data_IF_373345883673
#
_entry.id   IF_373345883673
#
_cell.length_a   1.000
_cell.length_b   1.000
_cell.length_c   1.000
_cell.angle_alpha   90.00
_cell.angle_beta   90.00
_cell.angle_gamma   90.00
#
_symmetry.space_group_name_H-M   'P 1'
#
loop_
_entity.id
_entity.type
_entity.pdbx_description
1 polymer ?
#
# COMPACT_ATOMS: atom_id res chain seq x y z
N UNK A 1 17.37 38.55 22.94
CA UNK A 1 15.81 37.68 23.47
C UNK A 1 15.77 36.70 22.84
N UNK A 2 16.14 35.48 23.02
CA UNK A 2 15.74 34.29 22.23
C UNK A 2 14.57 34.02 21.83
N UNK A 3 13.64 33.64 20.75
CA UNK A 3 12.81 33.44 20.51
C UNK A 3 12.12 31.96 21.40
N UNK A 4 10.71 32.07 21.60
CA UNK A 4 10.23 31.28 22.08
C UNK A 4 10.03 29.64 21.46
N UNK A 5 10.77 28.53 22.32
CA UNK A 5 10.51 27.53 21.87
C UNK A 5 9.76 27.25 21.06
N UNK A 6 9.21 26.72 20.10
CA UNK A 6 7.80 26.02 19.21
C UNK A 6 7.19 25.33 19.98
N UNK A 7 6.16 25.21 20.40
CA UNK A 7 5.31 24.15 20.95
C UNK A 7 5.59 22.47 20.88
N UNK A 8 5.77 22.48 19.16
CA UNK A 8 6.12 20.83 18.70
C UNK A 8 7.69 20.53 19.14
N UNK A 9 8.57 21.26 19.69
CA UNK A 9 9.79 20.31 19.92
C UNK A 9 9.99 19.41 21.05
N UNK A 10 9.10 19.56 21.56
CA UNK A 10 8.85 18.18 22.95
C UNK A 10 7.94 16.98 22.96
N UNK A 11 8.01 16.90 21.30
CA UNK A 11 6.40 15.58 20.88
C UNK A 11 7.39 14.74 20.76
N UNK A 12 7.71 13.39 21.33
CA UNK A 12 8.18 12.35 21.21
C UNK A 12 7.23 11.31 20.43
N UNK A 13 6.47 11.77 19.55
CA UNK A 13 5.95 11.25 18.29
C UNK A 13 6.36 11.11 16.66
N UNK A 14 7.90 10.88 17.37
CA UNK A 14 8.20 10.33 15.49
C UNK A 14 7.73 9.36 14.77
N UNK A 15 7.12 9.21 13.72
CA UNK A 15 6.57 8.07 13.09
C UNK A 15 7.43 7.22 12.51
N UNK A 16 8.96 7.50 12.50
CA UNK A 16 9.89 6.77 12.06
C UNK A 16 9.90 5.33 12.84
N UNK A 17 10.12 5.67 14.19
CA UNK A 17 10.16 4.27 14.95
C UNK A 17 9.20 2.99 14.69
N UNK A 18 8.41 3.37 14.07
CA UNK A 18 6.55 2.40 13.28
C UNK A 18 7.63 1.91 12.06
N UNK A 19 8.57 2.47 11.16
CA UNK A 19 9.37 1.71 10.08
C UNK A 19 9.30 0.19 10.48
N UNK A 20 8.84 -0.44 10.28
CA UNK A 20 8.93 -1.72 10.62
C UNK A 20 8.74 -2.75 9.14
N UNK A 21 9.45 -3.78 8.95
CA UNK A 21 9.32 -5.02 8.32
C UNK A 21 9.82 -4.71 6.37
N UNK A 22 9.85 -5.58 6.33
CA UNK A 22 10.60 -5.49 4.64
C UNK A 22 9.88 -4.75 3.47
N UNK A 23 8.53 -4.77 3.60
CA UNK A 23 7.91 -4.01 2.67
C UNK A 23 7.93 -2.60 2.79
N UNK A 24 8.76 -1.90 3.90
CA UNK A 24 9.09 -0.25 4.14
C UNK A 24 10.27 -0.53 3.63
N UNK A 25 11.02 -1.23 4.02
CA UNK A 25 12.57 -0.84 3.16
C UNK A 25 12.31 -1.12 1.70
N UNK A 26 12.32 -1.89 1.39
CA UNK A 26 11.46 -2.58 -0.08
C UNK A 26 10.83 -0.74 -0.87
N UNK A 27 10.30 0.00 -0.27
CA UNK A 27 9.55 1.21 -0.90
C UNK A 27 10.67 2.16 -0.46
N UNK A 28 11.40 2.24 0.39
CA UNK A 28 12.49 3.49 0.51
C UNK A 28 13.49 3.05 0.15
N UNK A 29 14.48 2.35 -0.46
CA UNK A 29 14.76 1.61 -1.25
C UNK A 29 14.98 1.76 -3.13
N UNK A 30 14.00 1.55 -3.67
CA UNK A 30 13.32 1.83 -4.70
C UNK A 30 12.91 3.02 -4.75
N UNK A 31 12.12 4.03 -4.35
CA UNK A 31 12.17 5.34 -4.31
C UNK A 31 13.74 6.27 -4.74
N UNK A 32 14.72 6.19 -3.00
CA UNK A 32 16.03 6.63 -3.35
C UNK A 32 16.75 6.35 -4.23
N UNK A 33 16.95 5.12 -5.00
CA UNK A 33 17.28 4.50 -5.94
C UNK A 33 16.74 5.13 -7.18
N UNK A 34 15.65 5.33 -7.18
CA UNK A 34 14.70 6.05 -8.67
C UNK A 34 15.28 7.42 -8.79
N UNK A 35 15.03 8.08 -7.49
CA UNK A 35 15.75 10.10 -7.86
C UNK A 35 17.00 9.92 -7.81
N UNK A 36 17.90 9.31 -7.27
CA UNK A 36 19.41 9.51 -7.91
C UNK A 36 19.63 8.62 -9.68
N UNK A 37 19.21 7.93 -9.93
CA UNK A 37 18.99 7.79 -11.20
C UNK A 37 18.48 8.91 -12.16
N UNK A 38 17.56 9.32 -11.57
CA UNK A 38 17.10 10.49 -12.27
C UNK A 38 17.72 12.11 -12.10
N UNK A 39 19.08 12.18 -11.58
CA UNK A 39 19.93 13.05 -10.37
C UNK A 39 18.91 14.42 -10.09
N UNK A 40 17.84 13.94 -9.11
CA UNK A 40 17.10 14.69 -8.38
C UNK A 40 17.59 14.34 -6.82
N UNK A 41 18.04 15.89 -6.68
CA UNK A 41 18.66 16.00 -5.43
C UNK A 41 17.38 15.98 -3.91
N UNK A 42 17.38 15.43 -3.40
CA UNK A 42 16.47 15.39 -2.21
C UNK A 42 16.96 16.60 -1.23
N UNK A 43 16.00 17.66 -0.72
CA UNK A 43 16.41 18.79 0.42
C UNK A 43 17.19 17.65 1.18
N UNK A 44 17.75 18.14 1.99
CA UNK A 44 18.84 17.81 3.42
C UNK A 44 17.71 17.68 4.34
N UNK A 45 18.24 16.27 4.89
CA UNK A 45 17.39 15.72 6.23
C UNK A 45 15.51 15.63 5.51
N UNK A 46 15.65 14.93 4.20
CA UNK A 46 14.54 14.82 3.93
C UNK A 46 14.54 13.01 3.72
N UNK A 47 13.45 12.38 4.06
CA UNK A 47 13.51 10.76 3.89
C UNK A 47 12.35 10.44 3.54
N UNK A 48 12.20 9.41 2.82
CA UNK A 48 10.84 8.29 2.39
C UNK A 48 10.68 7.38 3.64
N UNK A 49 9.37 6.98 3.98
CA UNK A 49 9.30 5.80 4.58
C UNK A 49 8.08 5.45 4.18
N UNK A 50 7.82 4.06 4.27
CA UNK A 50 6.56 3.52 4.67
C UNK A 50 5.99 2.82 6.09
N UNK A 51 4.62 2.96 6.63
CA UNK A 51 4.35 2.44 7.66
C UNK A 51 2.94 1.22 7.00
N UNK A 52 3.18 0.30 7.54
CA UNK A 52 1.56 -0.98 7.54
C UNK A 52 1.13 -0.53 8.74
N UNK A 53 0.20 0.13 8.10
CA UNK A 53 -1.14 0.60 9.73
C UNK A 53 -2.07 -0.63 10.47
N UNK A 54 -2.46 -1.64 9.03
CA UNK A 54 -3.23 -2.65 8.45
C UNK A 54 -2.66 -3.72 8.08
N UNK A 55 -2.88 -4.72 8.39
CA UNK A 55 -2.43 -5.91 7.85
C UNK A 55 -3.11 -7.04 8.57
N UNK A 56 -4.65 -7.36 8.33
CA UNK A 56 -6.02 -8.36 8.88
C UNK A 56 -6.30 -9.25 8.06
N UNK A 57 -6.34 -10.28 8.55
CA UNK A 57 -7.37 -11.45 7.66
C UNK A 57 -8.55 -10.97 7.79
N UNK A 58 -9.57 -10.27 6.75
CA UNK A 58 -10.97 -10.58 6.51
C UNK A 58 -11.93 -11.39 5.82
N UNK A 59 -12.65 -11.88 5.60
CA UNK A 59 -14.08 -12.62 4.43
C UNK A 59 -14.81 -11.72 3.92
N UNK A 60 -14.99 -11.38 3.02
CA UNK A 60 -15.97 -10.52 2.43
C UNK A 60 -17.34 -11.66 1.93
N UNK A 61 -18.46 -11.47 2.49
CA UNK A 61 -19.42 -12.08 2.62
C UNK A 61 -20.30 -11.70 0.53
N UNK A 62 -20.28 -12.41 0.06
CA UNK A 62 -20.95 -12.74 -1.48
C UNK A 62 -22.34 -12.26 -1.29
N UNK A 63 -22.57 -11.34 -1.48
CA UNK A 63 -24.28 -11.36 -1.50
C UNK A 63 -25.29 -12.54 -2.32
N UNK A 64 -26.20 -12.97 -1.77
CA UNK A 64 -26.63 -14.15 -1.97
C UNK A 64 -27.56 -14.00 -3.74
N UNK A 65 -27.81 -13.02 -3.97
CA UNK A 65 -28.38 -12.58 -5.74
C UNK A 65 -26.96 -12.99 -6.42
N UNK A 66 -25.87 -12.97 -6.22
CA UNK A 66 -24.88 -13.28 -7.13
C UNK A 66 -24.37 -15.12 -6.95
N UNK A 67 -24.60 -15.57 -5.65
CA UNK A 67 -24.40 -17.17 -6.02
C UNK A 67 -26.18 -17.65 -6.76
N UNK A 68 -27.16 -16.63 -6.24
CA UNK A 68 -28.30 -17.62 -6.85
C UNK A 68 -28.17 -17.44 -8.28
N UNK A 69 -27.77 -15.92 -8.66
CA UNK A 69 -27.34 -16.04 -10.32
C UNK A 69 -26.08 -16.72 -11.14
N UNK A 70 -25.29 -17.29 -10.32
CA UNK A 70 -24.10 -17.49 -11.09
C UNK A 70 -24.86 -19.44 -10.93
N UNK A 71 -25.45 -19.98 -10.34
CA UNK A 71 -26.16 -20.87 -10.37
C UNK A 71 -27.23 -21.04 -11.02
N UNK A 72 -27.79 -20.42 -11.51
CA UNK A 72 -29.00 -20.54 -12.58
C UNK A 72 -28.58 -20.26 -13.84
N UNK A 73 -27.17 -19.53 -14.18
CA UNK A 73 -26.54 -19.31 -15.45
C UNK A 73 -25.87 -20.40 -15.79
N UNK A 74 -25.01 -21.03 -14.65
CA UNK A 74 -23.95 -22.06 -15.01
C UNK A 74 -24.50 -23.79 -15.20
N UNK A 75 -24.33 -24.73 -16.37
CA UNK A 75 -24.47 -25.89 -16.20
C UNK A 75 -24.42 -26.83 -15.40
N UNK A 76 -25.80 -27.51 -14.69
CA UNK A 76 -25.18 -28.44 -13.56
C UNK A 76 -24.02 -29.54 -13.38
N UNK A 77 -23.25 -29.50 -14.83
CA UNK A 77 -22.30 -30.59 -14.61
C UNK A 77 -20.85 -29.76 -14.94
N UNK A 78 -20.56 -28.27 -15.00
CA UNK A 78 -19.41 -27.81 -15.29
C UNK A 78 -18.76 -27.19 -14.04
N UNK A 79 -19.21 -26.85 -12.90
CA UNK A 79 -18.61 -26.12 -12.02
C UNK A 79 -18.75 -26.11 -10.29
N UNK A 80 -17.92 -25.69 -9.69
CA UNK A 80 -18.05 -26.09 -8.41
C UNK A 80 -19.20 -24.92 -8.05
N UNK A 81 -19.92 -24.83 -7.24
CA UNK A 81 -20.71 -23.51 -6.71
C UNK A 81 -20.01 -21.99 -6.31
N UNK A 82 -20.41 -21.24 -6.33
CA UNK A 82 -19.79 -19.89 -5.36
C UNK A 82 -19.63 -20.12 -4.19
N UNK A 83 -18.60 -19.40 -3.54
CA UNK A 83 -18.53 -19.93 -2.35
C UNK A 83 -19.51 -18.20 -1.36
N UNK A 84 -19.82 -18.91 -0.32
CA UNK A 84 -20.34 -17.90 0.22
C UNK A 84 -19.99 -16.56 0.88
N UNK A 85 -18.33 -16.91 0.70
CA UNK A 85 -17.52 -16.27 1.85
C UNK A 85 -16.15 -15.96 1.27
N UNK A 86 -15.30 -14.80 0.55
CA UNK A 86 -14.51 -14.94 -0.17
C UNK A 86 -12.66 -13.91 1.35
N UNK A 87 -11.64 -15.62 1.51
CA UNK A 87 -11.15 -14.67 2.58
C UNK A 87 -10.09 -13.81 1.85
N UNK A 88 -9.91 -13.06 2.58
CA UNK A 88 -8.33 -11.99 1.36
C UNK A 88 -7.68 -11.19 2.96
N UNK A 89 -6.32 -10.37 2.66
CA UNK A 89 -5.86 -9.92 3.89
C UNK A 89 -6.14 -8.82 3.36
N UNK A 90 -6.59 -7.38 4.30
CA UNK A 90 -6.65 -6.18 4.02
C UNK A 90 -5.44 -5.58 4.34
N UNK A 91 -4.86 -4.73 3.85
CA UNK A 91 -3.55 -3.76 3.81
C UNK A 91 -3.35 -2.61 3.74
N UNK A 92 -3.51 -1.73 4.76
CA UNK A 92 -3.25 -0.08 4.67
C UNK A 92 -1.59 0.11 4.67
N UNK A 93 -1.20 0.53 3.61
CA UNK A 93 0.11 1.16 3.87
C UNK A 93 0.27 2.78 3.52
N UNK A 94 0.74 2.99 4.46
CA UNK A 94 1.16 4.69 4.92
C UNK A 94 2.41 5.39 4.09
N UNK A 95 2.04 6.31 3.56
CA UNK A 95 4.02 6.82 2.96
C UNK A 95 3.77 8.12 3.33
N UNK A 96 5.33 8.39 4.41
CA UNK A 96 5.36 9.37 4.64
C UNK A 96 6.86 10.13 4.11
N UNK A 97 6.49 11.71 4.28
CA UNK A 97 8.43 12.08 4.15
C UNK A 97 8.30 12.71 5.57
N UNK A 98 9.94 12.39 5.71
CA UNK A 98 10.56 13.30 6.28
C UNK A 98 10.69 14.81 5.98
N UNK A 99 10.09 15.95 6.71
CA UNK A 99 10.70 17.22 6.23
C UNK A 99 10.46 17.81 7.18
N UNK A 100 11.98 18.37 7.57
CA UNK A 100 12.51 19.46 8.23
C UNK A 100 12.00 19.06 9.91
N UNK A 101 12.51 17.53 9.93
CA UNK A 101 12.22 16.98 11.01
C UNK A 101 10.69 16.40 11.45
N UNK A 102 10.22 16.73 11.05
CA UNK A 102 8.49 16.27 10.92
C UNK A 102 8.18 15.23 9.88
N UNK A 103 7.30 14.46 10.36
CA UNK A 103 6.44 13.13 9.15
C UNK A 103 5.17 13.85 8.73
N UNK A 104 5.56 13.92 7.10
CA UNK A 104 4.50 14.30 6.78
C UNK A 104 3.80 13.20 5.69
N UNK A 105 3.14 12.91 6.19
CA UNK A 105 1.93 11.79 5.44
C UNK A 105 1.37 12.73 3.94
N UNK A 106 1.83 11.79 2.82
CA UNK A 106 1.46 12.52 1.62
C UNK A 106 1.07 11.29 0.78
N UNK A 107 0.85 9.56 0.98
CA UNK A 107 0.21 8.69 -0.02
C UNK A 107 -0.25 7.69 1.29
N UNK A 108 -1.34 7.21 1.03
CA UNK A 108 -2.12 5.40 1.37
C UNK A 108 -2.75 4.90 0.48
N UNK A 109 -2.38 3.56 0.40
CA UNK A 109 -2.66 2.72 -0.29
C UNK A 109 -3.71 1.42 0.88
N UNK A 110 -4.22 1.15 -0.03
CA UNK A 110 -5.65 -0.01 0.18
C UNK A 110 -5.87 -0.90 -0.08
N UNK A 111 -5.05 -2.26 -0.27
CA UNK A 111 -4.48 -3.32 -0.72
C UNK A 111 -5.28 -4.46 -0.33
N UNK A 112 -6.16 -5.42 -1.00
CA UNK A 112 -6.67 -6.61 -0.90
C UNK A 112 -5.86 -7.50 -1.62
N UNK A 113 -5.59 -8.40 -0.21
CA UNK A 113 -4.52 -9.26 -1.10
C UNK A 113 -5.37 -11.00 -0.90
N UNK A 114 -5.35 -11.80 -2.00
CA UNK A 114 -6.07 -12.54 -2.12
C UNK A 114 -4.99 -13.80 -2.04
N UNK A 115 -4.43 -14.75 -1.34
CA UNK A 115 -3.82 -15.78 -0.58
C UNK A 115 -4.08 -16.55 -1.56
N UNK A 116 -3.46 -18.08 -1.75
CA UNK A 116 -3.48 -19.38 -2.21
C UNK A 116 -5.00 -19.76 -1.43
N UNK A 117 -5.41 -19.23 -0.59
CA UNK A 117 -6.57 -19.85 -0.15
C UNK A 117 -7.81 -19.41 -0.15
N UNK A 118 -7.67 -17.94 -1.45
CA UNK A 118 -9.14 -17.91 -1.88
C UNK A 118 -9.58 -18.72 -2.72
N UNK A 119 -10.93 -18.46 -3.37
CA UNK A 119 -11.33 -19.20 -4.62
C UNK A 119 -10.47 -19.21 -5.89
N UNK A 120 -10.66 -20.39 -6.32
CA UNK A 120 -9.98 -20.27 -8.20
C UNK A 120 -9.80 -19.05 -8.84
N UNK A 121 -10.60 -18.32 -9.07
CA UNK A 121 -11.13 -16.83 -9.72
C UNK A 121 -10.14 -15.69 -9.13
N UNK A 122 -10.22 -16.01 -7.16
CA UNK A 122 -9.66 -14.55 -7.37
C UNK A 122 -8.10 -14.97 -6.09
N UNK A 123 -7.65 -16.22 -6.20
CA UNK A 123 -6.50 -16.81 -6.23
C UNK A 123 -5.28 -16.34 -6.40
N UNK A 124 -4.58 -15.94 -5.83
CA UNK A 124 -2.74 -15.12 -5.84
C UNK A 124 -3.38 -13.51 -6.68
N UNK A 125 -4.88 -13.54 -6.24
CA UNK A 125 -4.80 -11.71 -6.78
C UNK A 125 -4.40 -10.94 -5.79
N UNK A 126 -4.10 -9.53 -6.01
CA UNK A 126 -3.70 -8.42 -5.14
C UNK A 126 -4.75 -7.16 -5.59
N UNK A 127 -6.13 -6.46 -5.06
CA UNK A 127 -6.28 -5.62 -5.85
C UNK A 127 -6.23 -4.31 -4.97
N UNK A 128 -5.96 -2.91 -5.35
CA UNK A 128 -5.61 -1.75 -4.97
C UNK A 128 -7.23 -1.19 -4.81
N UNK A 129 -7.83 -1.60 -3.81
CA UNK A 129 -9.43 -0.94 -3.05
C UNK A 129 -9.27 0.16 -3.32
N UNK A 130 -8.15 1.10 -3.01
CA UNK A 130 -7.94 2.57 -2.74
C UNK A 130 -6.35 3.00 -2.81
N UNK A 131 -6.49 4.35 -3.75
CA UNK A 131 -5.30 5.04 -3.71
C UNK A 131 -5.47 6.34 -3.49
N UNK A 132 -4.92 6.82 -2.66
CA UNK A 132 -5.02 8.54 -2.78
C UNK A 132 -3.49 9.29 -2.11
N UNK A 133 -3.29 10.92 -2.54
CA UNK A 133 -2.19 11.16 -2.39
C UNK A 133 -2.82 12.66 -2.36
N UNK A 134 -1.81 13.26 -1.19
CA UNK A 134 -1.62 14.51 -0.90
C UNK A 134 -0.66 15.44 -1.63
N UNK A 135 -1.01 16.90 -2.03
CA UNK A 135 0.42 17.32 -3.02
C UNK A 135 1.63 18.05 -2.27
N UNK A 136 2.08 16.78 -1.32
CA UNK A 136 2.85 17.25 -0.31
C UNK A 136 4.39 16.91 -0.55
N UNK A 137 4.59 16.43 -1.37
CA UNK A 137 6.14 15.18 -1.68
C UNK A 137 6.89 16.42 -2.08
N UNK A 138 7.77 15.81 -1.36
CA UNK A 138 9.29 16.71 -1.82
C UNK A 138 10.41 15.70 -2.79
N UNK A 139 11.27 16.67 -3.82
CA UNK A 139 10.71 17.53 -4.59
C UNK A 139 9.79 17.52 -5.25
N UNK A 140 8.74 18.53 -5.79
CA UNK A 140 8.03 18.94 -5.85
C UNK A 140 7.52 18.37 -7.48
N UNK A 141 9.02 18.33 -8.26
CA UNK A 141 9.21 17.74 -9.62
C UNK A 141 9.29 16.06 -10.19
N UNK A 142 9.50 16.04 -9.05
CA UNK A 142 9.67 14.63 -8.87
C UNK A 142 8.42 13.30 -8.09
N UNK A 143 7.28 14.16 -7.10
CA UNK A 143 6.59 13.97 -6.46
C UNK A 143 5.24 12.78 -7.88
N UNK A 144 5.42 12.99 -8.84
CA UNK A 144 4.74 11.62 -9.71
C UNK A 144 5.28 10.79 -10.23
N UNK A 145 6.85 10.53 -10.12
CA UNK A 145 7.69 9.86 -9.99
C UNK A 145 8.08 8.89 -9.13
N UNK A 146 7.84 9.82 -7.37
CA UNK A 146 8.19 9.05 -6.21
C UNK A 146 6.52 8.42 -5.87
N UNK A 147 5.65 8.72 -6.87
CA UNK A 147 4.31 7.56 -5.96
C UNK A 147 4.18 6.50 -7.35
N UNK A 148 4.83 6.67 -8.37
CA UNK A 148 4.61 5.40 -9.49
C UNK A 148 5.85 4.43 -8.94
N UNK A 149 7.16 4.83 -8.31
CA UNK A 149 7.26 4.01 -7.21
C UNK A 149 7.07 3.42 -6.35
N UNK A 150 6.41 4.03 -5.61
CA UNK A 150 5.57 3.02 -4.56
C UNK A 150 4.78 2.43 -5.14
N UNK A 151 3.99 2.62 -5.66
CA UNK A 151 3.09 1.70 -6.65
C UNK A 151 4.23 0.33 -7.24
N UNK A 152 4.58 0.59 -8.05
CA UNK A 152 5.43 -0.27 -8.22
C UNK A 152 6.52 -1.13 -7.47
N UNK A 153 7.29 -0.54 -6.29
CA UNK A 153 7.51 -0.90 -5.24
C UNK A 153 6.52 -2.27 -4.45
N UNK A 154 5.55 -1.82 -4.22
CA UNK A 154 4.43 -2.83 -3.75
C UNK A 154 4.01 -3.63 -4.56
N UNK A 155 3.97 -3.28 -6.28
CA UNK A 155 3.88 -4.67 -7.04
C UNK A 155 4.77 -5.44 -7.45
N UNK A 156 5.89 -5.42 -7.11
CA UNK A 156 7.24 -6.19 -6.88
C UNK A 156 6.95 -6.75 -5.74
N UNK A 157 6.92 -6.29 -4.92
CA UNK A 157 7.02 -6.63 -3.33
C UNK A 157 5.53 -7.93 -3.03
N UNK A 158 4.43 -8.15 -3.82
CA UNK A 158 3.60 -8.87 -4.18
C UNK A 158 4.19 -9.86 -4.76
N UNK A 159 4.57 -9.53 -6.00
CA UNK A 159 5.41 -10.35 -7.13
C UNK A 159 6.26 -11.37 -6.58
N UNK A 160 7.00 -11.06 -5.63
CA UNK A 160 8.37 -11.65 -5.16
C UNK A 160 7.30 -12.88 -4.29
N UNK A 161 6.56 -12.76 -3.48
CA UNK A 161 5.51 -13.39 -2.54
C UNK A 161 4.63 -14.36 -3.21
N UNK A 162 4.47 -14.25 -4.62
CA UNK A 162 3.69 -15.08 -5.35
C UNK A 162 2.39 -14.98 -5.79
N UNK A 163 2.17 -13.81 -5.81
CA UNK A 163 1.02 -13.08 -6.54
C UNK A 163 1.27 -13.13 -7.80
N UNK A 164 -0.01 -13.44 -8.88
CA UNK A 164 0.07 -13.58 -10.03
C UNK A 164 -0.32 -12.23 -11.06
N UNK A 165 -1.49 -11.28 -10.28
CA UNK A 165 -2.43 -10.76 -10.79
C UNK A 165 -2.33 -9.64 -9.76
N UNK A 166 -2.41 -8.51 -10.21
CA UNK A 166 -3.04 -6.68 -9.79
C UNK A 166 -3.95 -6.24 -10.46
N UNK A 167 -4.88 -6.09 -9.27
CA UNK A 167 -6.44 -5.47 -10.50
C UNK A 167 -6.39 -3.50 -9.38
N UNK A 168 -6.50 -2.65 -10.46
CA UNK A 168 -6.51 -1.33 -10.29
C UNK A 168 -7.88 -1.14 -10.60
#
# INVERSE_FOLDING_TARGET
>A
MAAPAQPWQHRHYSMQHLQRGDLASVIKERVDDRLQELDVEQPAGYSIFAVMLVDEAISYDVPPIVCETYAASTPAQSQAPLPETIPYTNKCICIYQVQEGQAVLFMVLYCHEYGKDAPACNAGCVYLSYLDAVALAKPAEARTTIYQEVVAAYTDWVRRRGFCFMHL
#
